data_IF_425701649994
#
_entry.id   IF_425701649994
#
_cell.length_a   1.000
_cell.length_b   1.000
_cell.length_c   1.000
_cell.angle_alpha   90.00
_cell.angle_beta   90.00
_cell.angle_gamma   90.00
#
_symmetry.space_group_name_H-M   'P 1'
#
loop_
_entity.id
_entity.type
_entity.pdbx_description
1 polymer ?
#
# COMPACT_ATOMS: atom_id res chain seq x y z
N UNK A 1 50.88 8.21 2.71
CA UNK A 1 50.28 8.41 1.67
C UNK A 1 48.81 7.78 2.15
N UNK A 2 47.62 8.62 2.61
CA UNK A 2 46.68 8.01 3.16
C UNK A 2 45.27 8.46 2.02
N UNK A 3 44.63 7.34 1.73
CA UNK A 3 43.17 7.39 0.61
C UNK A 3 42.06 7.53 1.53
N UNK A 4 40.98 8.11 1.15
CA UNK A 4 40.30 8.97 1.81
C UNK A 4 39.25 8.17 1.92
N UNK A 5 38.04 8.68 2.84
CA UNK A 5 36.75 8.64 3.47
C UNK A 5 35.78 8.07 2.58
N UNK A 6 35.16 6.84 2.40
CA UNK A 6 34.01 6.33 1.17
C UNK A 6 32.84 6.47 2.57
N UNK A 7 32.44 7.11 2.87
CA UNK A 7 30.77 7.29 3.53
C UNK A 7 30.12 6.64 2.02
N UNK A 8 29.11 5.43 1.71
CA UNK A 8 28.69 4.99 1.72
C UNK A 8 27.35 4.85 1.98
N UNK A 9 26.45 6.05 1.76
CA UNK A 9 25.28 6.63 1.72
C UNK A 9 23.92 5.32 2.36
N UNK A 10 23.35 5.84 3.23
CA UNK A 10 22.38 4.99 3.84
C UNK A 10 21.49 5.22 2.94
N UNK A 11 20.69 3.73 2.82
CA UNK A 11 19.38 3.81 3.39
C UNK A 11 18.00 4.12 2.01
N UNK A 12 18.57 3.68 0.47
CA UNK A 12 18.01 4.16 -1.08
C UNK A 12 16.86 2.95 -0.70
N UNK A 13 15.64 2.52 0.55
CA UNK A 13 14.81 1.69 0.22
C UNK A 13 13.35 2.83 0.60
N UNK A 14 13.19 3.83 -0.05
CA UNK A 14 11.80 4.16 0.22
C UNK A 14 10.71 3.44 1.02
N UNK A 15 10.67 3.39 3.11
CA UNK A 15 9.68 3.21 3.45
C UNK A 15 8.48 3.25 2.84
N UNK A 16 7.60 2.01 2.94
CA UNK A 16 6.17 2.14 2.50
C UNK A 16 5.34 2.84 3.62
N UNK A 17 6.30 2.97 4.71
CA UNK A 17 5.44 3.61 6.12
C UNK A 17 5.46 5.04 6.05
N UNK A 18 6.37 5.24 5.15
CA UNK A 18 6.09 7.35 5.06
C UNK A 18 5.05 7.61 4.10
N UNK A 19 4.76 6.87 3.01
CA UNK A 19 3.71 7.87 2.30
C UNK A 19 2.40 7.34 2.56
N UNK A 20 2.08 6.11 3.02
CA UNK A 20 0.48 5.97 3.67
C UNK A 20 0.20 7.45 4.46
N UNK A 21 0.85 7.72 5.39
CA UNK A 21 0.79 8.29 6.43
C UNK A 21 0.46 10.23 5.94
N UNK A 22 1.15 10.12 4.75
CA UNK A 22 1.29 11.30 4.15
C UNK A 22 0.13 11.68 2.74
N UNK A 23 -0.48 10.38 2.87
CA UNK A 23 -1.67 10.32 1.71
C UNK A 23 -2.78 11.32 2.24
N UNK A 24 -3.69 11.84 1.81
CA UNK A 24 -5.04 12.36 1.82
C UNK A 24 -5.89 11.37 1.94
N UNK A 25 -7.48 11.32 2.48
CA UNK A 25 -8.14 10.01 2.24
C UNK A 25 -8.36 9.67 0.93
N UNK A 26 -9.08 11.01 -0.12
CA UNK A 26 -9.37 10.83 -1.22
C UNK A 26 -8.40 9.84 -1.97
N UNK A 27 -6.75 10.45 -1.78
CA UNK A 27 -5.62 10.07 -2.25
C UNK A 27 -5.69 8.14 -2.20
N UNK A 28 -5.66 7.79 -1.25
CA UNK A 28 -5.90 6.46 -0.92
C UNK A 28 -6.96 5.60 -1.18
N UNK A 29 -8.21 6.31 -1.17
CA UNK A 29 -9.55 5.84 -2.10
C UNK A 29 -8.82 5.74 -3.56
N UNK A 30 -8.59 6.98 -4.38
CA UNK A 30 -7.67 6.69 -5.57
C UNK A 30 -6.82 5.13 -5.67
N UNK A 31 -5.80 5.08 -4.74
CA UNK A 31 -5.01 4.35 -5.24
C UNK A 31 -5.51 2.42 -5.21
N UNK A 32 -6.93 2.63 -4.47
CA UNK A 32 -7.35 1.44 -3.97
C UNK A 32 -8.04 0.92 -5.24
N UNK A 33 -8.66 2.06 -5.78
CA UNK A 33 -9.87 1.84 -7.23
C UNK A 33 -8.71 1.40 -8.48
N UNK A 34 -7.31 2.33 -8.56
CA UNK A 34 -6.79 1.74 -9.48
C UNK A 34 -6.27 0.42 -9.68
N UNK A 35 -5.94 -0.24 -8.17
CA UNK A 35 -5.41 -1.68 -8.56
C UNK A 35 -6.82 -2.41 -8.81
N UNK A 36 -8.06 -2.00 -8.26
CA UNK A 36 -9.05 -2.52 -8.72
C UNK A 36 -9.20 -2.86 -10.23
N UNK A 37 -8.91 -1.65 -10.71
CA UNK A 37 -8.90 -1.63 -12.00
C UNK A 37 -8.03 -2.84 -13.15
N UNK A 38 -6.82 -2.69 -12.41
CA UNK A 38 -5.51 -3.71 -12.98
C UNK A 38 -6.09 -5.03 -12.62
N UNK A 39 -6.79 -5.40 -11.27
CA UNK A 39 -6.90 -6.78 -11.11
C UNK A 39 -8.54 -7.13 -12.33
N UNK A 40 -9.36 -6.11 -12.52
CA UNK A 40 -10.21 -6.49 -13.44
C UNK A 40 -9.24 -6.84 -14.54
N UNK A 41 -8.38 -6.12 -15.55
CA UNK A 41 -7.81 -6.70 -16.21
C UNK A 41 -7.29 -8.20 -16.45
N UNK A 42 -7.60 -8.88 -15.26
CA UNK A 42 -6.74 -10.46 -15.40
C UNK A 42 -8.18 -11.16 -15.50
N UNK A 43 -7.88 -12.66 -15.97
CA UNK A 43 -8.75 -13.38 -15.67
C UNK A 43 -9.33 -13.36 -14.24
N UNK A 44 -10.47 -13.98 -13.94
CA UNK A 44 -11.05 -14.03 -12.85
C UNK A 44 -11.29 -14.81 -11.94
N UNK A 45 -11.18 -16.15 -13.21
CA UNK A 45 -11.02 -17.43 -12.21
C UNK A 45 -9.65 -17.55 -11.64
N UNK A 46 -9.13 -17.01 -11.59
CA UNK A 46 -7.32 -16.94 -10.74
C UNK A 46 -7.83 -16.25 -9.31
N UNK A 47 -7.46 -17.48 -8.42
CA UNK A 47 -7.31 -17.29 -7.06
C UNK A 47 -6.67 -15.99 -6.64
N UNK A 48 -5.52 -15.56 -7.38
CA UNK A 48 -5.24 -14.28 -6.85
C UNK A 48 -5.85 -12.64 -7.03
N UNK A 49 -6.76 -12.92 -7.80
CA UNK A 49 -8.01 -12.16 -8.50
C UNK A 49 -8.87 -11.75 -7.21
N UNK A 50 -9.32 -13.39 -7.34
CA UNK A 50 -9.93 -13.12 -6.51
C UNK A 50 -9.41 -12.93 -4.78
N UNK A 51 -8.51 -13.45 -4.66
CA UNK A 51 -8.09 -12.84 -3.10
C UNK A 51 -7.82 -11.30 -3.15
N UNK A 52 -7.27 -10.90 -4.42
CA UNK A 52 -7.05 -9.80 -4.31
C UNK A 52 -8.17 -8.41 -4.03
N UNK A 53 -8.99 -9.18 -4.74
CA UNK A 53 -10.71 -8.05 -4.85
C UNK A 53 -11.09 -8.32 -3.40
N UNK A 54 -11.34 -9.23 -2.61
CA UNK A 54 -11.30 -9.28 -1.13
C UNK A 54 -10.35 -8.20 -0.13
N UNK A 55 -9.35 -7.96 -0.23
CA UNK A 55 -8.33 -7.16 0.57
C UNK A 55 -8.83 -6.15 0.10
N UNK A 56 -9.24 -5.54 -1.38
CA UNK A 56 -9.31 -4.53 -1.54
C UNK A 56 -10.58 -4.29 -1.61
N UNK A 57 -11.29 -4.33 -1.13
CA UNK A 57 -12.78 -4.54 -0.44
C UNK A 57 -13.03 -3.80 0.90
N UNK A 58 -12.08 -4.73 1.35
CA UNK A 58 -11.97 -4.38 3.12
C UNK A 58 -11.03 -3.36 3.34
N UNK A 59 -10.10 -3.18 2.70
CA UNK A 59 -9.25 -1.77 2.55
C UNK A 59 -10.80 -0.30 2.54
N UNK A 60 -11.46 -0.67 1.20
CA UNK A 60 -12.91 0.48 1.31
C UNK A 60 -13.52 0.59 2.68
N UNK A 61 -13.97 -0.44 3.10
CA UNK A 61 -14.45 -0.49 4.35
C UNK A 61 -13.67 -0.31 5.40
N UNK A 62 -12.49 -0.30 5.73
CA UNK A 62 -12.21 0.28 6.52
C UNK A 62 -11.62 1.99 6.77
N UNK A 63 -11.66 2.49 5.22
CA UNK A 63 -11.85 3.85 4.62
C UNK A 63 -13.04 4.64 4.99
N UNK A 64 -14.21 4.30 5.44
CA UNK A 64 -15.50 4.11 5.47
C UNK A 64 -16.22 4.53 6.66
N UNK A 65 -15.36 3.92 7.74
CA UNK A 65 -15.44 4.12 8.90
C UNK A 65 -14.72 4.47 9.77
N UNK A 66 -14.97 4.77 11.24
CA UNK A 66 -14.10 5.94 12.34
C UNK A 66 -13.51 4.05 12.66
N UNK A 67 -12.35 4.82 12.35
CA UNK A 67 -11.12 3.36 12.97
C UNK A 67 -10.50 3.41 14.18
N UNK A 68 -10.28 2.32 14.87
CA UNK A 68 -9.52 2.28 15.96
C UNK A 68 -8.05 2.38 15.95
N UNK A 69 -6.81 2.37 16.62
CA UNK A 69 -5.75 2.14 16.46
C UNK A 69 -5.25 1.39 15.64
N UNK A 70 -6.03 -0.16 16.32
CA UNK A 70 -5.80 -1.76 15.55
C UNK A 70 -6.14 -1.97 13.79
N UNK A 71 -7.41 -1.24 13.86
CA UNK A 71 -7.91 -0.74 12.23
C UNK A 71 -7.19 -0.02 11.43
N UNK A 72 -6.15 1.06 12.31
CA UNK A 72 -5.49 1.81 11.29
C UNK A 72 -4.10 0.82 11.08
N UNK A 73 -3.37 0.63 12.01
CA UNK A 73 -2.24 -0.09 11.79
C UNK A 73 -2.54 -1.46 10.59
N UNK A 74 -3.79 -2.09 10.81
CA UNK A 74 -3.99 -3.27 9.63
C UNK A 74 -4.33 -2.56 8.53
N UNK A 75 -4.98 -1.25 8.09
CA UNK A 75 -5.47 -0.40 7.02
C UNK A 75 -3.72 -0.27 6.42
N UNK A 76 -2.67 0.24 7.19
CA UNK A 76 -1.67 0.37 6.56
C UNK A 76 -0.74 -0.75 6.47
N UNK A 77 -0.77 -2.23 7.17
CA UNK A 77 -0.47 -3.07 6.56
C UNK A 77 -0.67 -3.60 5.50
N UNK A 78 -2.34 -3.83 5.16
CA UNK A 78 -2.79 -3.74 3.98
C UNK A 78 -2.54 -2.92 2.84
N UNK A 79 -2.28 -1.87 2.82
CA UNK A 79 -1.69 -0.58 1.85
C UNK A 79 -0.16 -0.70 1.55
N UNK A 80 0.26 -1.62 2.14
CA UNK A 80 1.87 -2.11 2.10
C UNK A 80 1.67 -2.88 1.14
N UNK A 81 0.37 -3.69 0.92
CA UNK A 81 0.73 -4.82 0.02
C UNK A 81 -0.01 -4.64 -1.15
N UNK A 82 -0.11 -3.55 -1.24
CA UNK A 82 -0.77 -2.51 -3.36
C UNK A 82 0.46 -2.05 -3.59
N UNK A 83 0.43 -2.43 -4.53
CA UNK A 83 1.36 -2.53 -6.38
C UNK A 83 1.49 -0.75 -6.27
N UNK A 84 1.82 0.08 -5.49
CA UNK A 84 1.60 1.13 -5.73
C UNK A 84 2.73 2.11 -6.31
#
# INVERSE_FOLDING_TARGET
MSTPDVTMEDGGGAQPKSRWKQMGHGEKEASVHEEMKRMQKLPANSTYVTHRLRVLNKILQLLSIQRTASQEQELELLFAGLSM
#
